data_IF_205955408817
#
_entry.id   IF_205955408817
#
_cell.length_a   1.000
_cell.length_b   1.000
_cell.length_c   1.000
_cell.angle_alpha   90.00
_cell.angle_beta   90.00
_cell.angle_gamma   90.00
#
_symmetry.space_group_name_H-M   'P 1'
#
loop_
_entity.id
_entity.type
_entity.pdbx_description
1 polymer ?
#
# COMPACT_ATOMS: atom_id res chain seq x y z
N UNK A 1 0.20 10.64 3.31
CA UNK A 1 -1.12 10.25 2.35
C UNK A 1 -1.51 8.65 3.04
N UNK A 2 -3.12 8.48 2.90
CA UNK A 2 -3.60 7.49 3.44
C UNK A 2 -3.96 6.92 2.55
N UNK A 3 -3.63 5.94 1.84
CA UNK A 3 -4.33 5.25 0.73
C UNK A 3 -5.76 4.15 1.45
N UNK A 4 -6.41 3.40 1.25
CA UNK A 4 -7.65 2.82 1.91
C UNK A 4 -7.46 1.31 0.84
N UNK A 5 -6.77 0.28 1.51
CA UNK A 5 -7.30 -0.83 0.59
C UNK A 5 -8.73 -1.61 0.85
N UNK A 6 -9.08 -1.76 -0.55
CA UNK A 6 -10.78 -2.53 -0.38
C UNK A 6 -10.32 -4.00 -1.00
N UNK A 7 -10.05 -4.96 -0.21
CA UNK A 7 -9.98 -6.45 -0.30
C UNK A 7 -8.51 -6.83 -1.00
N UNK A 8 -8.29 -7.16 -1.80
CA UNK A 8 -6.82 -7.84 -2.10
C UNK A 8 -6.14 -6.14 -3.15
N UNK A 9 -6.62 -5.25 -3.22
CA UNK A 9 -6.34 -4.57 -4.74
C UNK A 9 -6.94 -2.96 -3.48
N UNK A 10 -5.54 -1.73 -4.54
CA UNK A 10 -5.43 -0.37 -3.96
C UNK A 10 -5.28 0.16 -5.42
N UNK A 11 -5.85 1.88 -5.14
CA UNK A 11 -5.10 2.92 -6.20
C UNK A 11 -4.35 3.65 -5.08
N UNK A 12 -3.11 3.98 -6.04
CA UNK A 12 -2.20 4.92 -5.87
C UNK A 12 -3.02 6.36 -6.36
N UNK A 13 -3.15 7.22 -5.40
CA UNK A 13 -3.78 8.90 -6.26
C UNK A 13 -2.40 9.30 -6.77
N UNK A 14 -1.39 9.73 -6.43
CA UNK A 14 0.01 9.99 -7.10
C UNK A 14 1.13 9.27 -6.96
N UNK A 15 1.77 9.01 -8.45
CA UNK A 15 2.87 8.03 -8.14
C UNK A 15 2.91 7.25 -9.54
N UNK A 16 4.36 6.63 -8.94
CA UNK A 16 4.90 5.43 -10.11
C UNK A 16 4.07 4.37 -11.00
N UNK A 17 3.08 3.99 -10.28
CA UNK A 17 2.23 2.97 -10.59
C UNK A 17 1.07 3.31 -10.29
N UNK A 18 -0.35 3.06 -11.36
CA UNK A 18 -1.38 3.43 -11.31
C UNK A 18 -2.47 2.58 -10.29
N UNK A 19 -1.97 1.12 -9.92
CA UNK A 19 -2.67 0.24 -9.24
C UNK A 19 -1.54 -0.57 -8.68
N UNK A 20 -1.92 -1.06 -8.11
CA UNK A 20 -1.34 -2.41 -6.91
C UNK A 20 -1.95 -3.37 -6.71
N UNK A 21 -2.29 -4.32 -6.87
CA UNK A 21 -2.08 -5.77 -6.41
C UNK A 21 -1.80 -6.61 -4.99
N UNK A 22 -2.18 -6.76 -4.08
CA UNK A 22 -1.43 -7.10 -2.48
C UNK A 22 -1.89 -9.04 -2.52
N UNK A 23 -0.04 -9.38 -2.50
CA UNK A 23 -0.24 -10.69 -2.41
C UNK A 23 0.12 -11.11 -0.90
N UNK A 24 -1.02 -11.24 -0.32
CA UNK A 24 -1.12 -11.39 1.16
C UNK A 24 -0.26 -12.69 1.82
N UNK A 25 -0.24 -13.85 0.98
CA UNK A 25 0.47 -14.98 1.40
C UNK A 25 2.38 -14.86 1.13
N UNK A 26 2.65 -14.14 -0.32
CA UNK A 26 3.85 -13.87 -0.52
C UNK A 26 4.96 -12.70 0.20
N UNK A 27 3.50 -12.12 1.06
CA UNK A 27 3.75 -10.62 1.54
C UNK A 27 4.45 -9.54 0.25
N UNK A 28 3.90 -9.23 -1.07
CA UNK A 28 4.32 -8.74 -2.27
C UNK A 28 3.14 -7.41 -2.75
N UNK A 29 3.98 -6.64 -3.33
CA UNK A 29 2.76 -5.70 -3.93
C UNK A 29 3.34 -5.94 -5.77
N UNK A 30 2.47 -6.33 -5.99
CA UNK A 30 2.46 -6.32 -7.43
C UNK A 30 2.24 -5.27 -8.20
N UNK A 31 3.02 -3.86 -8.99
CA UNK A 31 2.91 -2.89 -9.16
C UNK A 31 2.43 -2.72 -10.75
N UNK A 32 1.40 -2.33 -10.99
CA UNK A 32 1.13 -2.09 -12.40
C UNK A 32 0.45 -0.47 -12.93
N UNK A 33 0.62 -0.29 -14.26
CA UNK A 33 -0.06 1.36 -14.63
C UNK A 33 0.48 0.86 -16.20
N UNK A 34 -0.56 2.27 -16.95
CA UNK A 34 -0.29 1.95 -18.23
C UNK A 34 0.64 2.75 -19.15
N UNK A 35 1.52 2.01 -19.39
CA UNK A 35 2.92 2.51 -19.99
C UNK A 35 3.77 2.15 -18.57
N UNK A 36 3.46 1.92 -17.50
CA UNK A 36 4.69 1.36 -16.49
C UNK A 36 4.73 -0.26 -16.74
N UNK A 37 6.20 -0.75 -16.66
CA UNK A 37 6.84 -2.02 -16.44
C UNK A 37 5.91 -2.65 -14.68
N UNK A 38 5.65 -3.67 -15.20
CA UNK A 38 5.29 -4.24 -14.05
C UNK A 38 6.23 -4.70 -13.33
N UNK A 39 5.95 -4.50 -11.69
CA UNK A 39 7.46 -4.91 -10.79
C UNK A 39 6.67 -5.34 -9.29
N UNK A 40 7.26 -6.28 -8.86
CA UNK A 40 6.79 -7.11 -7.64
C UNK A 40 7.63 -6.56 -6.83
N UNK A 41 7.09 -5.70 -5.57
CA UNK A 41 8.09 -5.32 -4.26
C UNK A 41 7.70 -6.48 -3.27
N UNK A 42 8.29 -6.37 -1.77
CA UNK A 42 7.96 -7.08 -0.68
C UNK A 42 7.81 -5.91 -0.02
N UNK A 43 6.74 -6.11 0.81
CA UNK A 43 6.12 -5.40 1.97
C UNK A 43 6.34 -5.66 3.27
N UNK A 44 6.55 -5.19 4.34
CA UNK A 44 6.58 -5.42 5.76
C UNK A 44 5.17 -5.30 6.19
N UNK A 45 4.78 -6.29 7.59
CA UNK A 45 3.60 -6.15 8.29
C UNK A 45 3.69 -5.70 9.74
N UNK A 46 3.77 -4.50 9.69
CA UNK A 46 3.92 -4.55 11.56
C UNK A 46 2.91 -3.78 12.34
N UNK A 47 2.34 -4.23 13.32
CA UNK A 47 1.07 -3.65 13.97
C UNK A 47 -0.16 -3.27 13.61
N UNK A 48 -0.41 -4.04 11.92
CA UNK A 48 -1.57 -3.10 11.35
C UNK A 48 -1.29 -2.50 10.12
N UNK A 49 0.18 -1.82 9.78
CA UNK A 49 0.59 -1.15 9.39
C UNK A 49 0.77 -1.81 7.78
N UNK A 50 1.09 -1.78 6.32
CA UNK A 50 1.61 -2.62 6.10
C UNK A 50 3.06 -1.11 5.65
N UNK A 51 4.32 -1.65 5.27
CA UNK A 51 5.46 -0.65 4.90
C UNK A 51 6.12 -1.01 3.72
N UNK A 52 6.06 -0.54 2.39
CA UNK A 52 6.51 -0.82 1.30
C UNK A 52 7.43 0.05 0.76
N UNK A 53 8.85 -0.36 0.51
CA UNK A 53 9.88 0.54 -0.58
C UNK A 53 9.36 0.40 -2.29
N UNK A 54 8.94 1.24 -2.23
CA UNK A 54 9.00 1.51 -3.94
C UNK A 54 9.54 3.01 -4.97
N UNK A 55 10.42 1.91 -5.46
CA UNK A 55 11.99 2.89 -5.86
C UNK A 55 12.67 3.88 -5.00
N UNK A 56 12.51 3.69 -4.27
CA UNK A 56 13.72 4.08 -3.15
C UNK A 56 12.59 4.71 -2.18
N UNK A 57 11.08 5.18 -2.48
CA UNK A 57 10.31 5.48 -1.53
C UNK A 57 9.30 5.27 -0.68
N UNK A 58 10.08 4.98 0.74
CA UNK A 58 8.95 4.30 1.53
C UNK A 58 7.47 5.05 1.76
N UNK A 59 6.28 4.24 1.72
CA UNK A 59 5.09 3.92 2.01
C UNK A 59 4.42 3.13 2.96
N UNK A 60 3.71 4.01 3.69
CA UNK A 60 2.87 3.35 4.74
C UNK A 60 1.37 3.45 4.19
N UNK A 61 0.96 1.75 4.31
CA UNK A 61 -0.75 1.53 4.06
C UNK A 61 -1.24 1.39 5.41
N UNK A 62 -2.59 1.69 5.87
CA UNK A 62 -2.91 1.26 6.75
C UNK A 62 -4.18 0.42 6.60
N UNK A 63 -4.45 -0.73 6.59
CA UNK A 63 -5.82 -2.08 6.86
C UNK A 63 -6.49 -1.30 7.21
N UNK A 64 -7.89 -1.02 6.33
CA UNK A 64 -9.00 -0.67 6.66
C UNK A 64 -9.66 -1.20 7.92
N UNK A 65 -9.92 -0.75 9.13
CA UNK A 65 -10.26 -1.36 10.13
C UNK A 65 -9.46 -1.36 11.27
N UNK A 66 -8.38 -1.29 11.11
CA UNK A 66 -7.02 -1.80 12.04
C UNK A 66 -6.70 -0.74 12.87
N UNK A 67 -6.74 -0.99 14.15
CA UNK A 67 -6.31 -0.02 15.18
C UNK A 67 -5.27 1.24 14.41
N UNK A 68 -4.28 0.70 13.29
CA UNK A 68 -3.57 1.57 12.66
C UNK A 68 -4.43 2.76 11.86
N UNK A 69 -4.95 2.39 11.30
CA UNK A 69 -6.28 2.95 10.70
C UNK A 69 -6.71 4.31 11.10
N UNK A 70 -7.56 3.89 12.23
CA UNK A 70 -8.43 4.18 12.86
C UNK A 70 -7.41 5.57 13.68
N UNK A 71 -6.43 5.31 13.83
CA UNK A 71 -5.18 6.00 14.31
C UNK A 71 -5.02 7.55 13.59
N UNK A 72 -4.58 6.98 12.35
CA UNK A 72 -4.06 7.78 11.53
C UNK A 72 -5.11 8.45 10.91
N UNK A 73 -6.01 8.05 10.36
CA UNK A 73 -7.46 8.59 10.44
C UNK A 73 -7.97 10.19 11.49
N UNK A 74 -7.49 10.19 12.60
CA UNK A 74 -7.89 10.85 13.78
C UNK A 74 -6.48 11.64 13.63
N UNK A 75 -5.40 11.15 13.30
CA UNK A 75 -4.53 12.56 12.58
C UNK A 75 -4.57 13.40 11.62
N UNK A 76 -5.48 13.52 11.16
CA UNK A 76 -5.84 13.83 9.79
C UNK A 76 -7.37 14.66 10.22
N UNK A 77 -7.68 14.73 11.31
CA UNK A 77 -8.61 15.69 11.91
C UNK A 77 -7.52 16.66 12.02
#
# INVERSE_FOLDING_TARGET
MAFTIKGNGGSIEHGEADSFIIDQENNTFHLSGEGATDSTVKYKVKDGTITVDISGIEHEYYQKGSKAYNKALQQYK
#
